data_IF_309871317041
#
_entry.id   IF_309871317041
#
_cell.length_a   1.000
_cell.length_b   1.000
_cell.length_c   1.000
_cell.angle_alpha   90.00
_cell.angle_beta   90.00
_cell.angle_gamma   90.00
#
_symmetry.space_group_name_H-M   'P 1'
#
loop_
_entity.id
_entity.type
_entity.pdbx_description
1 polymer ?
#
# COMPACT_ATOMS: atom_id res chain seq x y z
N UNK A 1 -13.96 8.61 17.77
CA UNK A 1 -13.06 7.75 17.01
C UNK A 1 -12.85 8.04 15.74
N UNK A 2 -12.01 7.87 14.76
CA UNK A 2 -11.89 7.72 13.62
C UNK A 2 -12.40 6.53 12.87
N UNK A 3 -13.33 6.71 12.01
CA UNK A 3 -13.71 5.05 11.62
C UNK A 3 -12.36 4.27 10.80
N UNK A 4 -12.82 3.25 10.20
CA UNK A 4 -10.96 3.06 9.38
C UNK A 4 -11.36 3.30 7.98
N UNK A 5 -12.57 3.72 7.49
CA UNK A 5 -13.27 4.56 6.52
C UNK A 5 -12.58 5.79 5.88
N UNK A 6 -12.30 6.83 7.42
CA UNK A 6 -11.86 8.05 7.54
C UNK A 6 -10.28 7.41 7.44
N UNK A 7 -9.81 6.55 8.28
CA UNK A 7 -8.29 6.27 8.13
C UNK A 7 -7.45 6.31 7.08
N UNK A 8 -8.51 5.20 6.58
CA UNK A 8 -7.97 4.69 4.76
C UNK A 8 -8.02 6.20 3.43
N UNK A 9 -9.19 6.66 3.98
CA UNK A 9 -9.16 8.25 3.40
C UNK A 9 -8.14 9.41 3.91
N UNK A 10 -7.86 9.37 4.87
CA UNK A 10 -6.72 9.88 5.21
C UNK A 10 -5.61 10.03 4.36
N UNK A 11 -4.46 8.45 3.90
CA UNK A 11 -3.72 8.49 2.93
C UNK A 11 -4.64 9.12 1.28
N UNK A 12 -6.10 8.42 1.30
CA UNK A 12 -5.98 8.42 -0.46
C UNK A 12 -6.25 9.75 -0.77
N UNK A 13 -6.81 10.91 0.14
CA UNK A 13 -7.12 12.30 0.03
C UNK A 13 -6.41 13.26 0.56
N UNK A 14 -5.40 12.92 0.87
CA UNK A 14 -4.16 13.74 1.79
C UNK A 14 -4.21 15.25 1.26
N UNK A 15 -5.01 15.65 2.37
CA UNK A 15 -4.61 17.39 1.98
C UNK A 15 -3.64 18.03 2.89
N UNK A 16 -2.80 18.77 1.86
CA UNK A 16 -2.14 19.11 2.10
C UNK A 16 -2.25 21.11 1.76
N UNK A 17 -1.96 21.97 2.75
CA UNK A 17 -1.91 23.05 2.39
C UNK A 17 -3.51 23.63 1.50
N UNK A 18 -4.88 22.64 1.75
CA UNK A 18 -5.55 23.01 1.51
C UNK A 18 -6.02 22.13 -0.72
N UNK A 19 -4.53 21.64 -0.70
CA UNK A 19 -5.22 20.83 -2.21
C UNK A 19 -4.67 19.38 -1.70
N UNK A 20 -5.75 18.42 -2.43
CA UNK A 20 -5.72 17.11 -2.47
C UNK A 20 -4.89 16.11 -3.03
N UNK A 21 -4.27 15.43 -2.32
CA UNK A 21 -3.36 14.07 -3.24
C UNK A 21 -3.67 12.63 -2.47
N UNK A 22 -3.05 11.55 -3.20
CA UNK A 22 -2.68 10.78 -2.77
C UNK A 22 -1.12 10.91 -1.89
N UNK A 23 -1.39 9.84 -1.08
CA UNK A 23 -0.51 9.71 -0.23
C UNK A 23 0.77 9.30 -0.57
N UNK A 24 2.17 10.28 -0.93
CA UNK A 24 3.50 9.86 -1.66
C UNK A 24 4.10 8.42 -1.40
N UNK A 25 4.68 7.83 -2.27
CA UNK A 25 5.18 6.43 -2.21
C UNK A 25 6.57 6.46 -1.65
N UNK A 26 7.09 6.15 -0.33
CA UNK A 26 8.39 5.94 -0.23
C UNK A 26 9.30 5.06 0.32
N UNK A 27 9.87 4.08 0.07
CA UNK A 27 10.76 3.26 0.53
C UNK A 27 12.11 3.09 0.65
N UNK A 28 12.50 2.87 2.12
CA UNK A 28 14.15 3.01 2.42
C UNK A 28 14.66 1.78 0.86
N UNK A 29 15.89 2.49 0.94
CA UNK A 29 16.89 2.06 -0.25
C UNK A 29 17.69 1.51 0.60
N UNK A 30 18.13 0.16 0.45
CA UNK A 30 18.94 -0.53 0.93
C UNK A 30 19.82 -1.24 -0.13
N UNK A 31 21.32 -0.93 -0.12
CA UNK A 31 22.66 -1.65 -0.38
C UNK A 31 23.24 -2.46 0.20
N UNK A 32 23.26 -3.68 -0.28
CA UNK A 32 24.88 -4.91 0.82
C UNK A 32 24.07 -5.12 2.22
N UNK A 33 22.72 -5.24 1.81
CA UNK A 33 21.85 -5.59 3.45
C UNK A 33 22.27 -4.14 4.09
N UNK A 34 22.72 -3.04 3.81
CA UNK A 34 22.80 -1.75 4.55
C UNK A 34 21.59 -0.64 4.13
N UNK A 35 21.06 -0.33 4.95
CA UNK A 35 20.28 0.93 4.51
C UNK A 35 21.11 2.30 4.11
N UNK A 36 21.08 2.85 3.08
CA UNK A 36 21.62 3.43 2.48
C UNK A 36 20.69 5.15 2.30
N UNK A 37 19.36 4.90 2.38
CA UNK A 37 18.82 6.27 2.46
C UNK A 37 17.24 5.73 3.25
N UNK A 38 17.28 6.49 4.12
CA UNK A 38 16.32 6.56 5.04
C UNK A 38 15.40 7.54 4.63
N UNK A 39 13.86 6.87 4.68
CA UNK A 39 12.82 8.06 4.45
C UNK A 39 12.37 8.57 6.19
N UNK A 40 11.60 9.68 6.05
CA UNK A 40 10.84 10.30 6.93
C UNK A 40 10.27 9.24 7.72
N UNK A 41 10.38 8.63 8.65
CA UNK A 41 9.63 7.85 9.69
C UNK A 41 9.94 6.41 9.19
N UNK A 42 10.93 5.93 8.44
CA UNK A 42 11.21 4.79 8.03
C UNK A 42 10.38 4.51 6.61
N UNK A 43 9.64 4.94 6.40
CA UNK A 43 8.83 4.34 5.05
C UNK A 43 7.71 3.70 5.79
N UNK A 44 7.16 4.83 7.52
CA UNK A 44 6.35 3.77 7.65
C UNK A 44 5.52 4.83 8.85
N UNK A 45 5.61 5.91 8.29
CA UNK A 45 4.95 7.22 9.04
C UNK A 45 3.38 7.11 8.48
N UNK A 46 2.56 7.55 9.63
CA UNK A 46 1.08 7.69 9.66
C UNK A 46 1.08 9.03 8.57
N UNK A 47 -0.60 8.91 8.16
CA UNK A 47 -1.11 10.13 7.02
C UNK A 47 -0.77 11.34 7.77
N UNK A 48 -0.80 11.87 9.15
CA UNK A 48 -1.03 13.31 9.81
C UNK A 48 0.63 13.32 9.78
N UNK A 49 1.30 12.94 10.24
CA UNK A 49 3.11 12.83 10.58
C UNK A 49 3.33 13.52 9.05
N UNK A 50 3.40 12.63 7.72
CA UNK A 50 3.52 12.95 6.47
C UNK A 50 3.33 14.62 6.22
N UNK A 51 1.46 14.95 5.94
CA UNK A 51 1.02 15.99 6.21
C UNK A 51 1.87 17.15 6.96
N UNK A 52 1.84 16.47 7.82
CA UNK A 52 2.87 18.17 9.04
C UNK A 52 4.11 18.12 8.25
N UNK A 53 4.83 16.90 8.35
CA UNK A 53 6.39 17.19 7.71
C UNK A 53 6.43 17.52 5.95
N UNK A 54 5.51 17.45 5.19
CA UNK A 54 5.20 18.14 3.94
C UNK A 54 5.00 19.82 3.97
N UNK A 55 3.78 19.89 4.90
CA UNK A 55 3.21 20.97 5.08
C UNK A 55 4.74 22.29 5.63
N UNK A 56 5.67 21.36 6.60
CA UNK A 56 6.81 22.08 7.03
C UNK A 56 7.43 22.28 5.59
N UNK A 57 7.66 21.51 4.68
CA UNK A 57 8.82 21.60 3.52
C UNK A 57 7.92 22.69 2.83
N UNK A 58 6.66 22.96 2.26
CA UNK A 58 6.37 23.89 2.22
C UNK A 58 6.10 25.65 2.81
N UNK A 59 6.58 25.62 3.86
CA UNK A 59 6.60 26.80 4.68
C UNK A 59 7.90 27.28 3.84
N UNK A 60 8.69 26.87 3.87
CA UNK A 60 10.29 27.27 3.68
C UNK A 60 10.17 27.54 1.61
N UNK A 61 9.27 27.04 1.10
CA UNK A 61 9.28 26.74 -0.15
C UNK A 61 8.63 27.81 -1.22
N UNK A 62 9.73 28.07 -2.28
CA UNK A 62 9.64 29.42 -3.01
C UNK A 62 8.45 29.35 -3.96
N UNK A 63 8.65 28.16 -5.00
CA UNK A 63 7.49 27.52 -5.63
C UNK A 63 6.29 26.79 -5.44
N UNK A 64 5.68 26.98 -3.94
CA UNK A 64 5.09 26.04 -3.19
C UNK A 64 3.59 26.06 -4.42
N UNK A 65 3.26 27.12 -4.48
CA UNK A 65 1.77 27.11 -5.33
C UNK A 65 2.10 25.99 -6.90
N UNK A 66 3.28 26.06 -7.29
CA UNK A 66 3.26 25.78 -8.63
C UNK A 66 3.47 23.97 -8.74
N UNK A 67 4.06 23.77 -7.03
CA UNK A 67 4.43 21.99 -7.22
C UNK A 67 2.98 21.57 -6.68
N UNK A 68 2.40 22.41 -5.70
CA UNK A 68 0.62 22.00 -5.24
C UNK A 68 -0.47 21.81 -6.31
N UNK A 69 -0.24 22.56 -7.35
CA UNK A 69 -0.91 22.85 -8.35
C UNK A 69 -0.65 21.43 -9.23
N UNK A 70 -0.03 20.62 -9.45
CA UNK A 70 0.48 19.88 -10.42
C UNK A 70 1.11 18.16 -9.41
N UNK A 71 0.07 17.21 -9.43
CA UNK A 71 0.19 16.31 -8.89
C UNK A 71 1.69 15.17 -9.05
N UNK A 72 2.33 15.57 -10.39
CA UNK A 72 3.34 14.94 -10.44
C UNK A 72 4.64 15.79 -10.41
N UNK A 73 4.80 17.09 -10.02
CA UNK A 73 6.08 17.92 -9.40
C UNK A 73 6.01 17.84 -7.54
N UNK A 74 4.56 17.60 -7.26
CA UNK A 74 4.10 17.11 -5.35
C UNK A 74 4.76 15.64 -5.44
N UNK A 75 4.44 14.91 -6.31
CA UNK A 75 5.37 13.68 -5.74
C UNK A 75 6.38 13.42 -5.98
N UNK A 76 7.59 14.53 -6.77
CA UNK A 76 8.43 14.68 -7.24
C UNK A 76 9.32 15.23 -5.89
N UNK A 77 8.44 16.17 -5.63
CA UNK A 77 8.67 17.17 -4.24
C UNK A 77 9.17 16.23 -3.03
N UNK A 78 7.97 15.51 -2.55
CA UNK A 78 8.04 14.46 -1.60
C UNK A 78 9.20 13.37 -1.87
N UNK A 79 9.25 12.92 -2.83
CA UNK A 79 10.13 11.80 -3.18
C UNK A 79 11.61 12.44 -2.88
N UNK A 80 12.17 13.91 -3.57
CA UNK A 80 13.17 14.67 -3.17
C UNK A 80 13.72 14.15 -1.67
N UNK A 81 12.38 14.90 -0.88
CA UNK A 81 12.25 15.12 0.56
C UNK A 81 12.57 13.72 1.22
N UNK A 82 12.42 12.35 0.63
CA UNK A 82 12.40 10.71 1.10
C UNK A 82 10.77 10.90 1.86
N UNK A 83 9.79 11.39 1.41
CA UNK A 83 8.62 11.59 2.31
C UNK A 83 7.55 10.80 1.77
N UNK A 84 7.20 9.71 2.42
CA UNK A 84 6.26 8.53 1.79
C UNK A 84 5.81 7.74 3.27
N UNK A 85 5.06 6.32 2.50
CA UNK A 85 4.59 5.38 3.12
C UNK A 85 5.07 4.17 1.76
N UNK A 86 5.92 3.10 2.25
CA UNK A 86 5.51 1.96 1.40
C UNK A 86 4.80 1.04 1.55
N UNK A 87 4.67 0.54 0.78
CA UNK A 87 3.47 -1.09 0.94
C UNK A 87 3.13 -1.79 2.40
N UNK A 88 3.96 -2.24 2.45
CA UNK A 88 3.97 -3.03 4.03
C UNK A 88 3.44 -1.80 5.21
N UNK A 89 4.77 -0.87 5.07
CA UNK A 89 3.92 0.27 6.14
C UNK A 89 2.42 0.70 6.19
N UNK A 90 1.89 0.65 4.83
CA UNK A 90 0.56 1.31 4.58
C UNK A 90 -0.04 -0.22 5.12
N UNK A 91 0.11 -0.98 4.96
CA UNK A 91 -1.25 -2.43 5.06
C UNK A 91 -1.17 -2.72 6.88
N UNK A 92 0.25 -2.17 7.13
CA UNK A 92 0.80 -2.16 8.65
C UNK A 92 -0.35 -1.53 9.39
N UNK A 93 0.15 -0.12 8.87
CA UNK A 93 -0.69 1.20 9.57
C UNK A 93 -2.70 1.07 9.71
N UNK A 94 -2.77 0.19 8.48
CA UNK A 94 -4.48 -0.04 8.63
C UNK A 94 -4.64 -1.28 9.41
N UNK A 95 -3.71 -2.66 9.34
CA UNK A 95 -3.76 -3.19 10.18
C UNK A 95 -3.84 -2.73 11.75
N UNK A 96 -2.86 -2.54 12.01
CA UNK A 96 -2.72 -1.96 13.52
C UNK A 96 -3.64 -1.16 14.50
N UNK A 97 -4.75 -0.72 13.46
CA UNK A 97 -6.16 -0.35 13.66
C UNK A 97 -6.92 -1.39 14.40
N UNK A 98 -7.08 -2.55 13.72
CA UNK A 98 -7.70 -3.55 14.24
C UNK A 98 -7.23 -4.34 15.18
N UNK A 99 -6.00 -4.91 14.83
CA UNK A 99 -4.93 -5.97 16.06
C UNK A 99 -4.16 -5.29 16.38
N UNK A 100 -3.53 -5.35 17.57
CA UNK A 100 -2.23 -4.73 18.10
C UNK A 100 -1.26 -6.02 17.01
N UNK A 101 -0.59 -5.31 16.00
CA UNK A 101 0.01 -5.69 15.04
C UNK A 101 1.64 -6.00 15.93
N UNK A 102 1.80 -4.84 16.86
CA UNK A 102 3.53 -5.32 17.62
C UNK A 102 3.42 -6.13 18.88
N UNK A 103 2.24 -6.92 18.73
CA UNK A 103 2.08 -8.26 19.45
C UNK A 103 2.49 -9.70 18.73
N UNK A 104 2.09 -9.40 17.97
CA UNK A 104 1.90 -10.36 16.82
C UNK A 104 3.62 -10.67 15.94
N UNK A 105 3.96 -9.57 15.41
CA UNK A 105 5.42 -9.16 14.58
C UNK A 105 6.44 -8.46 15.59
N UNK A 106 7.19 -9.80 16.38
CA UNK A 106 8.32 -8.79 16.90
C UNK A 106 9.18 -7.83 15.95
N UNK A 107 9.37 -6.68 16.72
CA UNK A 107 10.17 -5.36 16.56
C UNK A 107 9.01 -4.54 15.52
N UNK A 108 8.17 -4.94 15.74
CA UNK A 108 6.90 -3.86 14.94
C UNK A 108 7.32 -3.81 13.46
N UNK A 109 6.19 -2.12 13.33
CA UNK A 109 6.22 -1.76 11.72
C UNK A 109 7.55 -2.19 11.02
N UNK A 110 8.76 -1.44 11.43
CA UNK A 110 10.35 -1.45 11.35
C UNK A 110 10.58 -2.30 11.13
N UNK A 111 9.91 -3.63 11.55
CA UNK A 111 10.82 -4.74 11.09
C UNK A 111 9.72 -5.90 10.42
N UNK A 112 8.79 -5.27 10.12
CA UNK A 112 7.59 -6.21 9.28
C UNK A 112 7.73 -5.90 7.69
N UNK A 113 8.34 -6.60 7.03
CA UNK A 113 8.31 -6.28 5.65
C UNK A 113 6.91 -7.17 4.86
N UNK A 114 6.45 -6.92 3.65
CA UNK A 114 6.02 -8.08 2.64
C UNK A 114 6.26 -9.12 3.06
N UNK A 115 6.99 -9.80 3.02
CA UNK A 115 7.65 -11.49 3.52
C UNK A 115 7.11 -11.97 4.84
N UNK A 116 7.24 -11.35 5.97
CA UNK A 116 7.07 -11.38 6.99
C UNK A 116 5.04 -11.56 7.05
N UNK A 117 4.98 -10.09 6.63
CA UNK A 117 3.19 -10.10 6.60
C UNK A 117 2.44 -10.92 6.12
N UNK A 118 3.14 -11.53 5.12
CA UNK A 118 2.79 -12.83 4.39
C UNK A 118 3.18 -14.60 4.86
N UNK A 119 3.76 -14.36 5.85
CA UNK A 119 4.08 -15.79 6.08
C UNK A 119 3.43 -16.53 6.64
N UNK A 120 3.86 -18.24 6.28
CA UNK A 120 2.63 -19.44 6.55
C UNK A 120 2.68 -18.91 8.12
N UNK A 121 3.62 -18.85 9.29
CA UNK A 121 3.67 -18.40 10.81
C UNK A 121 2.46 -17.53 10.89
N UNK A 122 2.24 -16.74 10.16
CA UNK A 122 0.71 -15.66 10.64
C UNK A 122 -0.10 -15.75 9.98
N UNK A 123 -0.13 -16.28 8.74
CA UNK A 123 -0.85 -16.07 7.78
C UNK A 123 -1.62 -17.39 7.72
N UNK A 124 -2.61 -17.59 6.85
CA UNK A 124 -3.23 -18.63 6.09
C UNK A 124 -3.72 -18.27 5.05
N UNK A 125 -2.94 -19.30 3.61
CA UNK A 125 -3.36 -18.80 2.10
C UNK A 125 -5.07 -19.14 2.09
N UNK A 126 -5.28 -18.32 0.97
CA UNK A 126 -7.26 -18.74 0.63
C UNK A 126 -6.73 -19.43 -1.25
N UNK A 127 -7.80 -20.10 -1.87
CA UNK A 127 -7.43 -20.97 -2.15
C UNK A 127 -8.41 -20.16 -3.94
N UNK A 128 -9.02 -19.28 -3.37
CA UNK A 128 -9.88 -18.94 -4.19
C UNK A 128 -10.02 -17.46 -4.07
N UNK A 129 -10.78 -16.88 -5.50
CA UNK A 129 -11.42 -15.04 -5.07
C UNK A 129 -12.92 -15.34 -4.44
N UNK A 130 -13.76 -16.42 -4.14
CA UNK A 130 -14.69 -16.29 -3.16
C UNK A 130 -14.23 -16.56 -1.69
N UNK A 131 -13.35 -16.83 -0.91
CA UNK A 131 -12.80 -16.87 -0.10
C UNK A 131 -12.19 -15.63 0.31
N UNK A 132 -11.79 -14.90 -0.21
CA UNK A 132 -11.14 -13.42 0.23
C UNK A 132 -12.15 -12.58 0.72
N UNK A 133 -11.57 -11.81 1.81
CA UNK A 133 -12.80 -11.07 2.81
C UNK A 133 -11.78 -9.47 2.66
N UNK A 134 -12.38 -8.48 3.21
CA UNK A 134 -11.86 -7.57 3.37
C UNK A 134 -10.98 -7.74 5.14
N UNK A 135 -9.69 -6.95 5.24
CA UNK A 135 -8.56 -8.00 6.04
C UNK A 135 -7.57 -8.11 5.59
N UNK A 136 -8.11 -9.25 4.34
CA UNK A 136 -6.99 -10.23 3.18
C UNK A 136 -5.77 -9.36 3.07
N UNK A 137 -4.58 -10.06 2.84
CA UNK A 137 -3.81 -9.43 2.03
C UNK A 137 -3.44 -9.76 0.51
N UNK A 138 -3.14 -9.09 -0.21
CA UNK A 138 -2.56 -9.52 -1.42
C UNK A 138 -1.18 -9.51 -1.85
N UNK A 139 -0.41 -10.66 -1.85
CA UNK A 139 0.97 -10.54 -1.93
C UNK A 139 1.25 -10.54 -4.14
N UNK A 140 2.03 -9.57 -4.09
CA UNK A 140 2.54 -9.24 -4.98
C UNK A 140 3.71 -9.75 -5.58
N UNK A 141 4.68 -10.04 -6.90
CA UNK A 141 6.02 -10.11 -7.21
C UNK A 141 6.98 -10.61 -7.07
N UNK A 142 5.97 -12.02 -6.43
CA UNK A 142 7.12 -12.95 -5.60
C UNK A 142 7.53 -12.44 -3.86
N UNK A 143 6.44 -11.71 -3.59
CA UNK A 143 6.31 -10.85 -1.56
C UNK A 143 7.66 -9.91 -1.90
N UNK A 144 7.39 -8.96 -3.12
CA UNK A 144 7.84 -7.72 -2.69
C UNK A 144 7.26 -6.40 -2.73
N UNK A 145 5.70 -6.79 -2.95
CA UNK A 145 4.44 -5.78 -2.97
C UNK A 145 3.72 -6.45 -2.14
N UNK A 146 2.90 -5.58 -1.13
CA UNK A 146 1.38 -6.24 -0.97
C UNK A 146 0.24 -5.05 -1.16
N UNK A 147 -1.32 -5.64 -1.33
CA UNK A 147 -1.85 -4.71 -1.00
C UNK A 147 -3.00 -5.58 0.23
N UNK A 148 -3.71 -4.63 0.56
CA UNK A 148 -4.97 -5.24 1.97
C UNK A 148 -6.13 -4.81 0.82
N UNK A 149 -6.79 -5.98 1.23
CA UNK A 149 -8.32 -6.15 0.55
C UNK A 149 -8.95 -5.25 1.49
N UNK A 150 -9.88 -4.18 1.47
CA UNK A 150 -10.66 -3.09 1.81
C UNK A 150 -12.01 -3.59 1.54
N UNK A 151 -12.58 -4.35 0.16
CA UNK A 151 -14.02 -4.21 0.17
C UNK A 151 -14.29 -5.71 -0.90
N UNK A 152 -15.65 -6.18 -0.58
CA UNK A 152 -15.18 -7.47 -1.35
C UNK A 152 -17.03 -7.81 -1.39
N UNK A 153 -17.14 -8.59 -2.75
CA UNK A 153 -18.34 -8.70 -2.96
C UNK A 153 -18.35 -9.85 -3.81
N UNK A 154 -19.50 -10.31 -4.50
CA UNK A 154 -19.48 -11.16 -5.87
C UNK A 154 -19.17 -11.26 -6.92
N UNK A 155 -19.01 -10.07 -7.62
CA UNK A 155 -18.67 -9.12 -8.53
C UNK A 155 -17.10 -8.83 -8.12
N UNK A 156 -16.61 -8.56 -7.55
CA UNK A 156 -15.44 -7.50 -7.08
C UNK A 156 -14.76 -7.30 -6.22
N UNK A 157 -13.60 -7.45 -6.05
CA UNK A 157 -12.75 -7.33 -5.04
C UNK A 157 -12.10 -6.02 -5.25
N UNK A 158 -12.08 -5.00 -4.10
CA UNK A 158 -11.21 -3.43 -3.94
C UNK A 158 -9.65 -3.91 -3.09
N UNK A 159 -8.86 -3.31 -3.63
CA UNK A 159 -7.77 -3.37 -2.56
C UNK A 159 -6.83 -2.35 -2.83
N UNK A 160 -6.12 -1.81 -1.60
CA UNK A 160 -5.34 -0.36 -1.11
C UNK A 160 -3.87 -1.13 -1.40
N UNK A 161 -3.06 -0.19 -1.92
CA UNK A 161 -1.43 -0.41 -1.90
C UNK A 161 -1.16 0.97 -2.31
N UNK A 162 0.29 1.30 -1.65
CA UNK A 162 1.20 2.21 -1.81
C UNK A 162 2.09 1.63 -3.05
N UNK A 163 1.96 2.61 -4.12
CA UNK A 163 3.51 2.16 -5.38
C UNK A 163 3.76 3.29 -5.67
N UNK A 164 5.23 3.22 -6.49
CA UNK A 164 6.02 4.53 -6.75
C UNK A 164 5.55 4.45 -8.30
N UNK A 165 6.10 2.79 -8.83
CA UNK A 165 6.14 3.00 -10.52
C UNK A 165 5.01 1.58 -10.91
N UNK A 166 4.93 0.76 -10.22
CA UNK A 166 4.43 -0.64 -11.26
C UNK A 166 2.99 -0.10 -11.33
N UNK A 167 2.15 1.08 -10.79
CA UNK A 167 1.26 1.17 -11.64
C UNK A 167 0.70 2.91 -12.19
N UNK A 168 0.01 2.62 -13.34
CA UNK A 168 -0.17 3.87 -13.38
C UNK A 168 -0.29 5.74 -12.35
N UNK A 169 -1.24 4.87 -11.64
CA UNK A 169 -1.63 6.04 -10.38
C UNK A 169 -0.37 5.68 -9.37
N UNK A 170 0.49 6.82 -8.53
CA UNK A 170 1.41 6.76 -7.31
C UNK A 170 0.60 6.95 -6.37
N UNK A 171 1.62 6.84 -5.53
CA UNK A 171 1.29 6.88 -4.18
C UNK A 171 0.59 5.97 -3.92
N UNK A 172 -0.48 6.42 -2.75
CA UNK A 172 -1.11 5.18 -1.83
C UNK A 172 -2.44 5.06 -2.99
N UNK A 173 -3.19 4.58 -3.34
CA UNK A 173 -4.32 4.50 -4.13
C UNK A 173 -5.07 2.51 -3.82
N UNK A 174 -6.07 2.96 -4.36
CA UNK A 174 -7.42 1.56 -4.57
C UNK A 174 -7.11 0.93 -5.70
N UNK A 175 -7.06 -0.52 -5.84
CA UNK A 175 -7.39 -0.94 -6.96
C UNK A 175 -8.33 -2.04 -7.18
N UNK A 176 -8.93 -2.26 -8.02
CA UNK A 176 -10.03 -3.17 -8.52
C UNK A 176 -9.86 -4.32 -9.38
N UNK A 177 -10.06 -5.86 -8.51
CA UNK A 177 -10.47 -6.65 -9.77
C UNK A 177 -11.84 -7.82 -9.82
N UNK A 178 -12.52 -7.52 -11.11
CA UNK A 178 -13.47 -8.00 -11.12
C UNK A 178 -13.07 -9.45 -11.14
N UNK A 179 -14.02 -10.46 -10.48
CA UNK A 179 -14.59 -11.62 -9.97
C UNK A 179 -14.59 -12.58 -11.63
N UNK A 180 -14.72 -13.13 -12.06
CA UNK A 180 -14.75 -13.86 -13.30
C UNK A 180 -15.78 -15.47 -12.74
N UNK A 181 -14.80 -15.84 -11.88
CA UNK A 181 -15.55 -17.39 -11.48
C UNK A 181 -15.15 -17.59 -9.72
N UNK A 182 -15.39 -17.81 -8.92
CA UNK A 182 -15.30 -17.58 -7.19
C UNK A 182 -14.10 -18.77 -6.42
N UNK A 183 -14.35 -19.79 -7.86
CA UNK A 183 -13.70 -20.93 -7.43
C UNK A 183 -12.11 -21.16 -7.92
N UNK A 184 -11.93 -19.76 -8.65
CA UNK A 184 -10.55 -19.73 -9.05
C UNK A 184 -10.02 -19.04 -8.78
N UNK A 185 -8.24 -18.81 -8.44
CA UNK A 185 -7.67 -17.41 -7.72
C UNK A 185 -7.87 -16.43 -8.74
N UNK A 186 -6.79 -15.19 -7.90
CA UNK A 186 -6.72 -14.07 -8.56
C UNK A 186 -6.26 -13.99 -10.01
N UNK A 187 -5.09 -15.06 -10.15
CA UNK A 187 -4.69 -15.09 -11.53
C UNK A 187 -6.08 -14.75 -12.79
N UNK A 188 -6.64 -15.69 -12.57
CA UNK A 188 -8.06 -16.09 -13.14
C UNK A 188 -8.84 -15.10 -13.38
N UNK A 189 -8.62 -13.92 -12.68
CA UNK A 189 -9.38 -12.62 -13.00
C UNK A 189 -9.14 -11.85 -13.72
N UNK A 190 -10.30 -10.56 -13.90
CA UNK A 190 -9.99 -9.56 -14.57
C UNK A 190 -9.71 -8.30 -13.91
N UNK A 191 -8.50 -7.79 -13.69
CA UNK A 191 -7.64 -6.64 -13.05
C UNK A 191 -7.80 -5.50 -14.04
N UNK A 192 -8.71 -4.36 -13.20
CA UNK A 192 -8.63 -2.74 -14.12
C UNK A 192 -7.53 -2.21 -14.14
N UNK A 193 -6.19 -2.50 -12.70
CA UNK A 193 -5.67 -1.80 -12.85
C UNK A 193 -4.35 -2.14 -13.71
N UNK A 194 -4.02 -0.88 -14.34
CA UNK A 194 -3.21 -0.40 -14.97
C UNK A 194 -1.81 -0.17 -14.47
N UNK A 195 -0.53 -0.86 -15.32
CA UNK A 195 0.82 -0.36 -15.35
C UNK A 195 0.77 1.04 -15.83
N UNK A 196 1.52 1.36 -15.50
CA UNK A 196 2.23 3.39 -16.36
C UNK A 196 1.87 2.91 -18.13
N UNK A 197 2.88 1.59 -18.47
CA UNK A 197 2.53 1.18 -20.04
C UNK A 197 1.47 0.68 -20.45
N UNK A 198 0.02 0.53 -19.46
CA UNK A 198 -1.56 0.15 -19.93
C UNK A 198 -1.40 -1.34 -19.92
N UNK A 199 -0.57 -2.06 -19.25
CA UNK A 199 -0.59 -3.42 -19.06
C UNK A 199 -1.56 -3.44 -18.10
N UNK A 200 -2.50 -4.31 -18.25
CA UNK A 200 -2.63 -5.22 -16.41
C UNK A 200 -2.14 -5.28 -15.40
N UNK A 201 -2.19 -4.80 -14.66
CA UNK A 201 -1.36 -5.05 -13.01
C UNK A 201 -1.22 -6.45 -12.66
N UNK A 202 -2.46 -7.29 -12.59
CA UNK A 202 -2.35 -8.58 -12.22
C UNK A 202 -1.43 -9.33 -12.98
N UNK A 203 -2.26 -9.40 -14.50
CA UNK A 203 -1.21 -10.40 -14.84
C UNK A 203 0.73 -10.17 -15.37
N UNK A 204 0.50 -8.48 -14.86
CA UNK A 204 2.25 -8.74 -14.74
C UNK A 204 3.02 -9.20 -12.97
N UNK A 205 2.62 -8.66 -12.84
CA UNK A 205 2.72 -8.70 -11.07
C UNK A 205 1.88 -9.33 -10.54
N UNK A 206 1.31 -10.05 -10.34
CA UNK A 206 0.81 -11.84 -9.74
C UNK A 206 0.97 -12.58 -10.04
N UNK A 207 1.96 -13.16 -9.64
CA UNK A 207 2.33 -14.46 -9.98
C UNK A 207 2.42 -15.44 -8.81
N UNK A 208 1.53 -16.66 -8.89
CA UNK A 208 1.34 -17.05 -8.12
C UNK A 208 2.53 -18.53 -8.24
N UNK A 209 3.09 -18.48 -9.48
CA UNK A 209 4.54 -19.51 -9.23
C UNK A 209 5.38 -19.26 -8.37
N UNK A 210 5.33 -18.25 -7.83
CA UNK A 210 6.33 -17.52 -6.85
C UNK A 210 5.77 -17.17 -5.66
N UNK A 211 4.67 -17.79 -5.38
CA UNK A 211 4.09 -17.57 -3.97
C UNK A 211 3.05 -16.17 -3.74
N UNK A 212 2.52 -15.55 -4.75
CA UNK A 212 1.90 -15.06 -4.62
C UNK A 212 0.82 -15.11 -4.71
N UNK A 213 -0.39 -14.62 -3.82
CA UNK A 213 -2.00 -15.13 -3.36
C UNK A 213 -2.18 -14.06 -2.58
N UNK A 214 -3.81 -14.99 -2.04
CA UNK A 214 -3.93 -14.05 -0.62
C UNK A 214 -4.16 -14.47 0.83
N UNK A 215 -3.72 -13.84 1.30
CA UNK A 215 -3.27 -14.46 2.82
C UNK A 215 -3.82 -13.27 3.74
N UNK A 216 -5.13 -14.46 4.42
CA UNK A 216 -5.46 -13.83 5.55
C UNK A 216 -4.35 -13.78 7.28
N UNK A 217 -4.60 -13.17 7.61
CA UNK A 217 -3.96 -13.20 8.96
C UNK A 217 -4.57 -13.81 10.02
N UNK A 218 -3.99 -14.66 10.43
CA UNK A 218 -4.27 -16.04 11.49
C UNK A 218 -5.19 -14.77 12.87
N UNK A 219 -4.85 -14.29 13.38
CA UNK A 219 -5.90 -13.37 13.92
C UNK A 219 -7.23 -13.06 13.75
N UNK A 220 -6.93 -12.79 12.60
CA UNK A 220 -8.66 -12.24 11.64
C UNK A 220 -9.28 -13.37 11.44
N UNK A 221 -8.93 -14.47 11.72
CA UNK A 221 -9.44 -15.83 11.41
C UNK A 221 -10.34 -16.20 12.33
#
# INVERSE_FOLDING_TARGET
MVTIQQFIESYLKMKVLGYEFNCPYWSNKIKNKNEILRGFLDGKGDSESIRLKLEKLFSVEPNKAAILSDPEKFRKFAKRHNIGIDCSGLVYRILDNFANLSEIFPGGINKTNVKKLTAEEFCRRKKSAGEAQSGDLIRFNGGRHVALIVDTSKEFITYIHSSSRLTGVQGVHLGKINILDQDKDLDSQNWSEKTRTGESFGRKFFKPDRGDGVFRLKILS
#
